data_IF_124968072898
#
_entry.id   IF_124968072898
#
_cell.length_a   1.000
_cell.length_b   1.000
_cell.length_c   1.000
_cell.angle_alpha   90.00
_cell.angle_beta   90.00
_cell.angle_gamma   90.00
#
_symmetry.space_group_name_H-M   'P 1'
#
loop_
_entity.id
_entity.type
_entity.pdbx_description
1 polymer ?
#
# COMPACT_ATOMS: atom_id res chain seq x y z
N UNK A 1 66.39 -58.12 -9.15
CA UNK A 1 66.31 -57.00 -10.23
C UNK A 1 65.21 -56.43 -10.12
N UNK A 2 65.13 -55.39 -9.26
CA UNK A 2 63.94 -54.96 -9.25
C UNK A 2 64.10 -53.30 -8.03
N UNK A 3 64.59 -52.36 -8.73
CA UNK A 3 64.47 -51.16 -8.17
C UNK A 3 64.30 -49.74 -8.64
N UNK A 4 63.11 -49.26 -8.80
CA UNK A 4 63.08 -47.81 -10.30
C UNK A 4 61.62 -47.67 -10.28
N UNK A 5 60.97 -47.72 -9.66
CA UNK A 5 59.42 -46.81 -9.05
C UNK A 5 59.01 -46.65 -7.53
N UNK A 6 60.14 -45.39 -7.14
CA UNK A 6 59.51 -44.75 -5.82
C UNK A 6 60.03 -42.87 -6.20
N UNK A 7 60.61 -42.65 -7.33
CA UNK A 7 60.93 -41.53 -7.33
C UNK A 7 59.64 -40.01 -7.41
N UNK A 8 59.42 -41.01 -8.68
CA UNK A 8 58.40 -40.23 -9.53
C UNK A 8 57.01 -39.53 -8.70
N UNK A 9 56.12 -40.40 -7.90
CA UNK A 9 55.34 -40.45 -7.37
C UNK A 9 55.24 -39.14 -5.94
N UNK A 10 56.47 -38.79 -5.74
CA UNK A 10 56.41 -38.01 -4.20
C UNK A 10 56.57 -36.73 -5.38
N UNK A 11 57.20 -36.46 -6.53
CA UNK A 11 57.10 -35.34 -7.12
C UNK A 11 55.63 -35.05 -7.81
N UNK A 12 55.06 -35.46 -7.91
CA UNK A 12 53.63 -35.67 -8.63
C UNK A 12 52.96 -35.01 -7.33
N UNK A 13 52.77 -36.07 -6.21
CA UNK A 13 52.35 -35.11 -4.66
C UNK A 13 52.28 -33.61 -4.42
N UNK A 14 53.92 -33.49 -4.76
CA UNK A 14 54.39 -32.59 -4.26
C UNK A 14 53.88 -31.41 -5.32
N UNK A 15 53.36 -31.54 -6.36
CA UNK A 15 52.77 -30.71 -6.97
C UNK A 15 51.45 -30.53 -7.18
N UNK A 16 51.64 -31.34 -6.68
CA UNK A 16 49.32 -31.22 -6.79
C UNK A 16 48.97 -30.54 -4.88
N UNK A 17 49.89 -30.96 -4.28
CA UNK A 17 49.61 -30.42 -2.75
C UNK A 17 50.39 -28.56 -3.03
N UNK A 18 51.14 -28.60 -3.96
CA UNK A 18 51.62 -27.26 -4.05
C UNK A 18 50.35 -26.12 -5.22
N UNK A 19 50.17 -26.50 -5.66
CA UNK A 19 48.70 -26.65 -6.24
C UNK A 19 47.32 -26.12 -5.99
N UNK A 20 46.91 -26.84 -5.05
CA UNK A 20 46.03 -26.73 -4.53
C UNK A 20 46.30 -26.10 -3.00
N UNK A 21 46.92 -25.36 -2.76
CA UNK A 21 48.21 -24.53 -1.61
C UNK A 21 47.55 -23.09 -2.18
N UNK A 22 48.37 -22.82 -3.80
CA UNK A 22 48.27 -22.00 -4.46
C UNK A 22 46.69 -21.04 -4.77
N UNK A 23 45.44 -22.58 -5.28
CA UNK A 23 43.89 -22.20 -5.49
C UNK A 23 43.71 -21.92 -4.53
N UNK A 24 44.08 -22.61 -2.79
CA UNK A 24 43.11 -21.68 -1.74
C UNK A 24 43.70 -20.09 -1.15
N UNK A 25 45.27 -19.58 -1.58
CA UNK A 25 45.60 -18.31 -1.69
C UNK A 25 44.63 -17.32 -2.68
N UNK A 26 43.93 -17.80 -3.69
CA UNK A 26 42.80 -17.16 -4.47
C UNK A 26 41.32 -17.15 -4.53
N UNK A 27 41.51 -17.81 -3.28
CA UNK A 27 39.69 -18.44 -3.16
C UNK A 27 39.83 -16.86 -2.34
N UNK A 28 40.63 -16.22 -1.04
CA UNK A 28 40.55 -15.30 -0.11
C UNK A 28 40.41 -14.00 -0.97
N UNK A 29 39.90 -13.21 -2.12
CA UNK A 29 39.75 -12.11 -2.30
C UNK A 29 38.69 -12.45 -3.17
N UNK A 30 37.69 -12.51 -2.67
CA UNK A 30 36.25 -11.86 -2.87
C UNK A 30 36.00 -10.84 -2.13
N UNK A 31 36.57 -9.69 -2.80
CA UNK A 31 36.32 -8.49 -2.48
C UNK A 31 34.58 -8.38 -2.67
N UNK A 32 33.51 -8.67 -1.99
CA UNK A 32 32.45 -7.83 -2.15
C UNK A 32 32.61 -6.71 -2.59
N UNK A 33 32.51 -6.22 -3.87
CA UNK A 33 32.25 -4.93 -4.80
C UNK A 33 31.05 -4.73 -4.08
N UNK A 34 30.79 -4.08 -2.92
CA UNK A 34 29.30 -3.43 -2.79
C UNK A 34 29.47 -2.69 -3.87
N UNK A 35 28.58 -2.30 -4.67
CA UNK A 35 27.93 -1.60 -5.41
C UNK A 35 27.43 -0.19 -4.45
N UNK A 36 28.78 0.33 -4.53
CA UNK A 36 28.84 1.71 -4.20
C UNK A 36 28.28 2.36 -5.45
N UNK A 37 26.64 2.60 -5.56
CA UNK A 37 26.24 3.57 -6.65
C UNK A 37 26.61 4.96 -6.20
N UNK A 38 27.25 5.82 -6.95
CA UNK A 38 28.27 7.10 -7.69
C UNK A 38 27.98 7.94 -6.57
N UNK A 39 27.06 7.53 -5.69
CA UNK A 39 26.74 9.05 -4.64
C UNK A 39 27.65 9.13 -3.68
N UNK A 40 28.17 8.86 -2.89
CA UNK A 40 28.85 8.58 -1.97
C UNK A 40 29.94 9.25 -1.48
N UNK A 41 30.82 10.16 -2.55
CA UNK A 41 32.02 10.48 -2.78
C UNK A 41 32.35 11.47 -1.74
N UNK A 42 31.60 11.59 -0.92
CA UNK A 42 31.98 13.34 -0.08
C UNK A 42 31.32 13.74 1.56
N UNK A 43 30.71 12.18 1.84
CA UNK A 43 30.05 12.11 3.23
C UNK A 43 31.05 10.78 4.31
N UNK A 44 31.69 11.42 5.10
CA UNK A 44 32.41 10.86 5.72
C UNK A 44 32.33 10.77 7.10
N UNK A 45 31.23 10.97 6.97
CA UNK A 45 30.37 11.08 8.71
C UNK A 45 29.72 9.86 9.13
N UNK A 46 28.85 9.39 10.26
CA UNK A 46 28.16 8.40 10.48
C UNK A 46 27.13 7.84 9.41
N UNK A 47 26.29 6.29 9.83
CA UNK A 47 25.31 6.27 9.04
C UNK A 47 24.06 7.18 10.14
N UNK A 48 23.36 8.40 9.38
CA UNK A 48 22.42 8.65 10.22
C UNK A 48 20.77 7.91 10.13
N UNK A 49 20.79 6.86 9.51
CA UNK A 49 19.72 5.75 9.84
C UNK A 49 20.19 4.66 10.39
N UNK A 50 20.04 4.35 11.41
CA UNK A 50 20.47 2.96 12.46
C UNK A 50 19.37 1.97 12.25
N UNK A 51 18.03 2.48 12.27
CA UNK A 51 17.15 1.82 11.65
C UNK A 51 16.35 1.94 10.57
N UNK A 52 16.13 0.98 9.91
CA UNK A 52 16.04 1.00 8.46
C UNK A 52 14.26 -0.10 8.33
N UNK A 53 13.86 0.84 6.89
CA UNK A 53 12.68 0.23 7.05
C UNK A 53 12.62 -1.52 6.21
N UNK A 54 11.95 -2.27 7.06
CA UNK A 54 11.73 -3.86 6.61
C UNK A 54 10.74 -3.85 5.45
N UNK A 55 10.70 -4.19 4.18
CA UNK A 55 9.36 -4.01 3.52
C UNK A 55 9.30 -5.55 3.15
N UNK A 56 8.57 -6.35 3.32
CA UNK A 56 8.50 -7.74 3.09
C UNK A 56 7.43 -7.90 2.06
N UNK A 57 6.14 -6.66 2.23
CA UNK A 57 5.01 -7.42 1.70
C UNK A 57 4.74 -6.12 0.39
N UNK A 58 4.61 -5.17 0.31
CA UNK A 58 4.79 -4.35 -0.43
C UNK A 58 5.74 -4.79 -1.82
N UNK A 59 5.32 -4.78 -3.05
CA UNK A 59 5.98 -4.83 -4.12
C UNK A 59 6.41 -3.89 -5.30
N UNK A 60 5.33 -2.76 -4.67
CA UNK A 60 5.66 -1.27 -5.62
C UNK A 60 6.56 -0.35 -5.55
N UNK A 61 7.25 -0.70 -4.36
CA UNK A 61 7.99 -0.06 -3.40
C UNK A 61 9.35 -0.49 -3.17
N UNK A 62 10.78 0.17 -3.50
CA UNK A 62 11.92 -0.45 -2.32
C UNK A 62 12.30 0.94 -2.00
N UNK A 63 13.11 1.05 -1.00
CA UNK A 63 14.29 1.39 -0.20
C UNK A 63 15.80 1.24 0.07
N UNK A 64 16.54 1.94 -0.44
CA UNK A 64 18.04 1.99 -0.91
C UNK A 64 18.81 2.86 0.82
N UNK A 65 19.20 2.45 1.72
CA UNK A 65 19.82 3.31 2.66
C UNK A 65 21.17 3.41 2.32
N UNK A 66 21.83 4.75 2.27
CA UNK A 66 22.85 5.35 2.14
C UNK A 66 23.73 5.97 3.77
N UNK A 67 24.16 6.21 3.73
CA UNK A 67 24.96 7.07 5.25
C UNK A 67 24.24 8.31 5.87
N UNK A 68 23.84 9.16 5.07
CA UNK A 68 22.68 10.42 4.76
C UNK A 68 21.79 10.67 4.01
N UNK A 69 21.25 9.87 2.75
CA UNK A 69 20.09 9.47 1.95
C UNK A 69 19.78 8.49 2.07
N UNK A 70 18.35 8.38 1.30
CA UNK A 70 18.17 7.45 1.13
C UNK A 70 17.38 7.50 -0.46
N UNK A 71 16.99 6.37 -0.93
CA UNK A 71 16.37 6.08 -2.44
C UNK A 71 15.36 5.30 -2.55
N UNK A 72 14.43 5.88 -2.94
CA UNK A 72 13.12 5.17 -2.86
C UNK A 72 12.67 5.24 -4.73
N UNK A 73 12.68 3.95 -4.92
CA UNK A 73 12.10 3.48 -5.81
C UNK A 73 11.11 3.30 -5.99
N UNK A 74 9.50 3.69 -7.03
CA UNK A 74 8.46 3.37 -7.33
C UNK A 74 8.09 2.24 -8.23
N UNK A 75 8.08 1.38 -8.34
CA UNK A 75 7.76 0.34 -9.60
C UNK A 75 6.20 0.49 -10.34
N UNK A 76 6.42 0.88 -11.33
CA UNK A 76 5.02 0.94 -12.17
C UNK A 76 4.20 1.74 -11.28
N UNK A 77 4.43 2.90 -11.05
CA UNK A 77 3.33 3.85 -10.26
C UNK A 77 1.63 3.81 -11.02
N UNK A 78 1.60 3.45 -12.11
CA UNK A 78 0.58 3.74 -13.25
C UNK A 78 0.16 2.42 -13.52
N UNK A 79 -1.11 2.14 -13.90
CA UNK A 79 -2.01 1.42 -14.10
C UNK A 79 -0.99 0.62 -15.75
N UNK A 80 -0.35 -0.34 -16.06
CA UNK A 80 0.05 -0.68 -17.43
C UNK A 80 1.24 -0.01 -17.26
N UNK A 81 1.92 0.84 -16.57
CA UNK A 81 2.96 1.32 -16.82
C UNK A 81 4.24 0.47 -16.13
N UNK A 82 5.69 0.26 -16.92
CA UNK A 82 6.56 -0.60 -16.31
C UNK A 82 8.28 0.54 -15.78
N UNK A 83 7.50 1.91 -16.00
CA UNK A 83 8.17 2.96 -15.18
C UNK A 83 8.42 2.52 -14.11
N UNK A 84 10.14 3.15 -13.84
CA UNK A 84 10.17 3.31 -12.21
C UNK A 84 10.57 5.31 -11.84
N UNK A 85 9.79 5.67 -10.77
CA UNK A 85 9.96 6.76 -10.39
C UNK A 85 11.37 6.61 -9.95
N UNK A 86 12.22 7.68 -9.01
CA UNK A 86 13.34 7.08 -8.29
C UNK A 86 13.13 8.84 -7.65
N UNK A 87 13.16 8.68 -6.06
CA UNK A 87 13.46 9.76 -5.60
C UNK A 87 14.70 9.47 -4.74
N UNK A 88 15.05 10.87 -3.97
CA UNK A 88 16.33 10.81 -3.74
C UNK A 88 16.07 11.65 -1.92
N UNK A 89 16.03 10.69 -0.66
CA UNK A 89 15.12 11.29 0.57
C UNK A 89 16.84 12.27 1.13
N UNK A 90 17.02 13.19 1.14
CA UNK A 90 18.44 13.67 1.87
C UNK A 90 18.03 14.19 2.61
N UNK A 91 19.01 13.97 4.25
CA UNK A 91 19.03 14.18 5.41
C UNK A 91 19.38 15.98 5.41
N UNK A 92 18.51 16.73 5.84
CA UNK A 92 18.62 17.96 5.69
C UNK A 92 19.58 18.75 6.89
N UNK A 93 20.55 19.72 6.12
CA UNK A 93 22.07 19.77 6.52
C UNK A 93 22.92 19.16 6.33
N UNK A 94 22.60 18.22 5.02
CA UNK A 94 23.91 17.52 4.29
C UNK A 94 23.88 17.86 2.86
N UNK A 95 24.75 17.07 2.26
CA UNK A 95 25.35 17.79 0.55
C UNK A 95 24.20 16.61 -0.01
N UNK A 96 24.01 17.58 -1.39
CA UNK A 96 22.85 16.90 -2.46
C UNK A 96 24.11 15.59 -2.84
N UNK A 97 23.25 14.73 -2.61
CA UNK A 97 24.27 13.35 -3.52
C UNK A 97 24.79 13.32 -5.53
N UNK A 98 25.23 12.61 -5.58
CA UNK A 98 25.59 13.01 -7.16
C UNK A 98 25.00 12.48 -8.30
N UNK A 99 24.35 12.48 -9.45
CA UNK A 99 24.21 12.00 -10.07
C UNK A 99 22.62 11.71 -10.14
N UNK A 100 22.14 12.74 -9.43
CA UNK A 100 20.31 12.57 -9.25
C UNK A 100 20.18 14.08 -9.29
N UNK A 101 18.82 14.63 -10.47
CA UNK A 101 17.90 15.62 -10.51
C UNK A 101 17.59 16.17 -9.30
N UNK A 102 17.92 17.78 -9.78
CA UNK A 102 16.93 18.56 -8.31
C UNK A 102 16.00 17.71 -8.13
N UNK A 103 14.77 18.03 -9.38
CA UNK A 103 13.36 17.36 -9.09
C UNK A 103 13.14 15.83 -8.08
N UNK A 104 14.19 15.18 -8.16
CA UNK A 104 13.92 13.57 -7.24
C UNK A 104 14.19 13.84 -6.43
N UNK A 105 15.15 15.06 -5.83
CA UNK A 105 15.57 15.16 -3.95
C UNK A 105 14.24 15.79 -3.56
N UNK A 106 14.24 14.78 -2.08
CA UNK A 106 13.26 15.46 -1.09
C UNK A 106 14.41 15.67 0.27
N UNK A 107 14.06 16.77 0.36
CA UNK A 107 14.53 16.95 2.21
C UNK A 107 13.75 16.03 3.33
N UNK A 108 14.95 15.77 3.88
CA UNK A 108 14.25 14.79 5.50
C UNK A 108 14.65 14.93 6.64
N UNK A 109 13.92 15.02 7.60
CA UNK A 109 12.37 15.00 7.87
C UNK A 109 11.79 16.08 6.98
N UNK A 110 10.63 15.23 6.21
CA UNK A 110 9.35 16.15 6.00
C UNK A 110 8.79 16.71 7.38
N UNK A 111 8.52 18.00 6.85
CA UNK A 111 7.88 18.90 8.37
C UNK A 111 6.45 19.51 7.85
N UNK A 112 6.29 19.78 6.38
CA UNK A 112 4.86 19.89 5.71
C UNK A 112 4.42 19.25 4.15
N UNK A 113 3.70 18.84 4.46
CA UNK A 113 3.22 18.08 3.44
C UNK A 113 1.53 18.35 2.87
N UNK A 114 1.42 18.02 1.70
CA UNK A 114 -0.22 17.96 1.03
C UNK A 114 -0.16 16.57 0.67
N UNK A 115 -1.57 16.14 1.10
CA UNK A 115 -2.03 14.93 0.72
C UNK A 115 -3.30 14.87 -0.41
N UNK A 116 -3.03 14.56 -1.30
CA UNK A 116 -3.85 13.93 -2.48
C UNK A 116 -5.00 12.88 -2.26
N UNK A 117 -5.09 12.36 -1.06
CA UNK A 117 -5.65 10.89 -0.96
C UNK A 117 -6.15 10.63 0.67
N UNK A 118 -7.52 10.06 0.86
CA UNK A 118 -7.92 10.04 2.05
C UNK A 118 -6.95 9.05 2.73
N UNK A 119 -6.51 7.88 2.31
CA UNK A 119 -5.37 6.86 2.45
C UNK A 119 -4.13 7.53 3.34
N UNK A 120 -3.80 8.95 2.41
CA UNK A 120 -2.55 9.38 3.00
C UNK A 120 -2.65 10.11 4.67
N UNK A 121 -4.09 10.16 4.97
CA UNK A 121 -4.25 10.51 5.99
C UNK A 121 -4.15 9.60 7.18
N UNK A 122 -4.78 8.04 6.30
CA UNK A 122 -4.47 7.08 7.03
C UNK A 122 -2.93 6.85 7.46
N UNK A 123 -2.33 6.93 6.77
CA UNK A 123 -0.24 7.17 6.71
C UNK A 123 -0.14 7.46 7.99
N UNK A 124 -0.81 9.20 7.54
CA UNK A 124 0.11 10.06 9.08
C UNK A 124 -0.77 9.54 10.36
N UNK A 125 -2.04 9.08 10.69
CA UNK A 125 -2.60 8.66 11.27
C UNK A 125 -2.06 8.05 12.17
N UNK A 126 -1.56 6.26 11.37
CA UNK A 126 -1.17 5.91 11.71
C UNK A 126 0.49 5.14 12.37
N UNK A 127 0.88 6.78 12.08
CA UNK A 127 2.62 7.11 12.74
C UNK A 127 2.48 8.33 13.66
N UNK A 128 0.93 8.39 14.24
CA UNK A 128 0.92 10.17 14.69
C UNK A 128 1.70 11.27 14.28
N UNK A 129 1.58 11.31 13.34
CA UNK A 129 2.09 12.97 12.74
C UNK A 129 1.32 13.50 11.98
N UNK A 130 0.25 14.08 12.41
CA UNK A 130 -0.66 14.80 11.44
C UNK A 130 -0.40 16.33 11.69
N UNK A 131 0.68 16.46 12.26
CA UNK A 131 1.13 18.07 12.81
C UNK A 131 1.79 18.55 11.32
N UNK A 132 2.34 17.86 10.60
CA UNK A 132 3.12 17.36 8.94
C UNK A 132 2.12 18.34 8.73
N UNK A 133 0.78 17.71 7.91
CA UNK A 133 -0.38 17.86 7.06
C UNK A 133 -1.00 19.67 6.79
N UNK A 134 -0.66 19.71 6.17
CA UNK A 134 -0.60 21.36 6.13
C UNK A 134 -1.51 21.54 4.65
N UNK A 135 -2.10 20.55 3.83
CA UNK A 135 -3.03 20.96 2.70
C UNK A 135 -3.49 19.63 2.41
N UNK A 136 -4.95 19.17 1.76
CA UNK A 136 -5.70 18.46 1.31
C UNK A 136 -6.28 18.68 0.04
N UNK A 137 -6.20 17.87 -0.73
CA UNK A 137 -6.82 17.77 -2.28
C UNK A 137 -8.15 17.97 -2.55
N UNK A 138 -8.81 16.96 -0.98
CA UNK A 138 -10.50 17.72 -0.59
C UNK A 138 -10.99 17.58 0.63
N UNK A 139 -11.00 18.33 1.28
CA UNK A 139 -11.31 18.72 2.83
C UNK A 139 -12.81 17.60 3.31
N UNK A 140 -13.28 17.48 2.38
CA UNK A 140 -14.11 16.70 2.54
C UNK A 140 -14.78 15.19 2.77
N UNK A 141 -13.09 14.45 2.36
CA UNK A 141 -12.70 13.49 2.50
C UNK A 141 -12.30 12.72 3.71
N UNK A 142 -12.00 13.70 4.67
CA UNK A 142 -11.10 13.62 5.56
C UNK A 142 -12.27 12.52 6.49
N UNK A 143 -12.17 11.60 7.36
CA UNK A 143 -12.29 11.22 8.50
C UNK A 143 -12.00 11.40 10.18
N UNK A 144 -10.26 11.80 10.18
CA UNK A 144 -9.75 11.78 11.02
C UNK A 144 -10.06 12.83 12.11
N UNK A 145 -10.86 12.84 13.17
CA UNK A 145 -11.06 13.95 14.27
C UNK A 145 -10.18 14.65 14.51
N UNK A 146 -8.57 14.20 14.81
CA UNK A 146 -7.57 15.17 14.90
C UNK A 146 -6.99 15.99 13.45
N UNK A 147 -7.05 15.26 12.34
CA UNK A 147 -7.09 16.26 11.25
C UNK A 147 -8.25 17.09 10.63
N UNK A 148 -9.06 16.67 11.41
CA UNK A 148 -10.64 17.21 11.29
C UNK A 148 -10.41 18.96 12.54
N UNK A 149 -9.86 19.23 13.45
CA UNK A 149 -9.46 19.77 14.44
C UNK A 149 -8.69 20.74 14.12
N UNK A 150 -7.20 20.25 13.16
CA UNK A 150 -6.39 20.98 12.04
C UNK A 150 -6.94 21.98 11.32
N UNK A 151 -8.12 21.43 10.74
CA UNK A 151 -8.76 22.18 9.69
C UNK A 151 -9.31 23.27 10.07
N UNK A 152 -10.38 22.60 11.47
CA UNK A 152 -11.04 23.90 12.04
C UNK A 152 -10.46 25.27 12.36
N UNK A 153 -8.84 24.74 12.73
CA UNK A 153 -8.10 25.92 12.91
C UNK A 153 -7.29 26.48 11.85
N UNK A 154 -7.25 25.93 10.67
CA UNK A 154 -6.91 26.62 9.82
C UNK A 154 -5.33 25.99 9.41
N UNK A 155 -4.96 25.22 10.13
CA UNK A 155 -3.74 24.49 10.22
C UNK A 155 -4.00 23.68 8.93
N UNK A 156 -4.58 23.17 8.04
CA UNK A 156 -5.10 22.34 7.15
C UNK A 156 -5.91 23.14 5.96
N UNK A 157 -5.53 22.99 4.61
CA UNK A 157 -6.37 23.93 3.48
C UNK A 157 -6.58 23.50 2.63
N UNK A 158 -7.53 23.47 1.65
CA UNK A 158 -8.19 22.93 0.53
C UNK A 158 -7.03 23.30 -0.93
N UNK A 159 -6.38 22.34 -1.06
CA UNK A 159 -5.54 23.20 -2.45
C UNK A 159 -6.44 22.03 -3.62
N UNK A 160 -7.55 22.10 -3.66
CA UNK A 160 -7.80 21.57 -4.61
C UNK A 160 -7.47 19.78 -5.16
N UNK A 161 -8.25 19.15 -6.48
CA UNK A 161 -7.47 18.39 -7.21
C UNK A 161 -8.22 18.44 -8.65
N UNK A 162 -7.46 17.42 -9.26
CA UNK A 162 -7.20 17.53 -10.86
C UNK A 162 -7.40 18.73 -11.77
N UNK A 163 -7.95 18.90 -11.96
CA UNK A 163 -7.97 20.34 -13.04
C UNK A 163 -8.36 21.60 -11.91
N UNK A 164 -8.88 21.36 -10.86
CA UNK A 164 -9.00 21.89 -9.54
C UNK A 164 -7.85 22.53 -8.65
N UNK A 165 -6.69 22.08 -8.89
CA UNK A 165 -5.77 21.95 -8.22
C UNK A 165 -5.66 23.40 -8.35
N UNK A 166 -5.49 23.91 -7.26
CA UNK A 166 -4.31 25.11 -7.04
C UNK A 166 -3.45 25.83 -6.60
N UNK A 167 -2.64 25.77 -7.84
CA UNK A 167 -1.09 25.92 -7.83
C UNK A 167 -0.61 26.99 -7.38
N UNK A 168 -1.54 28.08 -7.70
CA UNK A 168 -0.58 29.10 -6.75
C UNK A 168 -0.80 29.36 -5.44
N UNK A 169 -1.67 28.54 -4.62
CA UNK A 169 -1.81 28.33 -3.13
C UNK A 169 -0.65 27.55 -3.39
N UNK A 170 -0.49 26.04 -3.91
CA UNK A 170 0.70 25.42 -3.59
C UNK A 170 2.33 26.08 -3.37
N UNK A 171 2.44 27.03 -4.49
CA UNK A 171 3.26 27.90 -4.59
C UNK A 171 3.21 28.79 -3.63
N UNK A 172 3.17 29.22 -2.92
CA UNK A 172 2.61 30.13 -1.95
C UNK A 172 2.88 29.26 -0.39
N UNK A 173 1.95 28.16 -0.44
CA UNK A 173 2.54 27.34 1.02
C UNK A 173 3.76 26.74 1.32
N UNK A 174 4.44 26.89 0.12
CA UNK A 174 6.06 25.79 -0.68
C UNK A 174 6.14 24.82 0.33
N UNK A 175 5.38 23.73 0.22
CA UNK A 175 5.48 22.26 1.34
C UNK A 175 6.35 21.57 0.94
N UNK A 176 7.31 20.85 1.89
CA UNK A 176 8.14 19.94 1.71
C UNK A 176 7.65 19.05 0.76
N UNK A 177 7.01 18.86 0.32
CA UNK A 177 6.13 17.43 -0.14
C UNK A 177 4.75 17.69 -0.55
N UNK A 178 4.34 16.83 -1.86
CA UNK A 178 3.04 16.37 -1.96
C UNK A 178 3.06 15.29 -2.35
N UNK A 179 2.59 14.74 -1.96
CA UNK A 179 1.89 12.99 -1.85
C UNK A 179 1.15 12.94 -2.72
N UNK A 180 1.21 12.28 -3.88
CA UNK A 180 -0.21 12.54 -5.27
C UNK A 180 -0.34 10.64 -4.80
N UNK A 181 -1.65 10.75 -5.87
CA UNK A 181 -1.86 9.07 -6.01
C UNK A 181 -1.30 8.84 -7.43
N UNK A 182 -0.90 7.32 -7.79
CA UNK A 182 -0.57 7.33 -9.47
C UNK A 182 -1.78 6.76 -9.76
N UNK A 183 -2.70 7.22 -10.37
CA UNK A 183 -3.96 7.51 -10.92
C UNK A 183 -3.77 6.87 -12.18
N UNK A 184 -4.55 5.78 -12.62
CA UNK A 184 -4.37 5.34 -14.19
C UNK A 184 -4.23 6.32 -15.58
N UNK A 185 -5.10 7.53 -14.99
CA UNK A 185 -4.77 8.89 -15.95
C UNK A 185 -3.98 9.98 -15.72
N UNK A 186 -3.42 9.78 -14.34
CA UNK A 186 -2.33 11.06 -14.52
C UNK A 186 -1.17 10.62 -15.05
N UNK A 187 -0.49 11.50 -15.49
CA UNK A 187 1.37 11.35 -15.93
C UNK A 187 1.99 12.01 -14.83
N UNK A 188 2.97 12.42 -14.36
CA UNK A 188 3.95 12.88 -13.71
C UNK A 188 4.78 14.36 -14.41
N UNK A 189 4.06 14.31 -15.83
CA UNK A 189 4.34 15.76 -16.60
C UNK A 189 3.33 16.67 -15.66
N UNK A 190 2.01 16.12 -14.96
CA UNK A 190 1.28 17.02 -14.13
C UNK A 190 1.25 17.85 -13.91
N UNK A 191 3.15 17.60 -12.64
CA UNK A 191 3.47 18.16 -11.68
C UNK A 191 4.53 19.11 -12.02
N UNK A 192 4.50 19.34 -13.18
CA UNK A 192 6.16 19.93 -13.88
C UNK A 192 6.01 21.60 -13.66
N UNK A 193 5.15 22.20 -13.64
CA UNK A 193 4.91 23.41 -12.86
C UNK A 193 5.11 24.06 -11.38
N UNK A 194 4.97 22.99 -10.49
CA UNK A 194 5.52 22.48 -9.23
C UNK A 194 6.80 22.20 -8.80
N UNK A 195 7.29 20.67 -9.66
CA UNK A 195 8.71 20.85 -9.81
C UNK A 195 9.38 22.44 -10.18
N UNK A 196 9.15 22.67 -10.97
CA UNK A 196 10.25 23.63 -11.64
C UNK A 196 10.02 25.27 -10.62
N UNK A 197 8.45 25.15 -9.50
CA UNK A 197 8.76 26.11 -8.36
C UNK A 197 9.38 25.17 -7.52
N UNK A 198 10.18 24.29 -7.59
CA UNK A 198 11.30 23.44 -6.34
C UNK A 198 10.24 22.79 -5.26
N UNK A 199 8.64 22.44 -5.74
CA UNK A 199 8.16 21.59 -4.94
C UNK A 199 7.91 19.91 -5.32
N UNK A 200 8.60 19.30 -4.43
CA UNK A 200 8.63 17.54 -4.58
C UNK A 200 7.54 17.70 -4.72
N UNK A 201 7.26 15.92 -5.68
CA UNK A 201 5.88 15.79 -6.00
C UNK A 201 6.24 13.87 -5.72
N UNK A 202 5.87 13.46 -4.78
CA UNK A 202 6.23 11.84 -4.76
C UNK A 202 4.94 11.30 -4.96
N UNK A 203 4.79 9.86 -6.03
CA UNK A 203 3.98 9.49 -6.37
C UNK A 203 3.57 8.07 -5.33
N UNK A 204 2.32 8.21 -4.73
CA UNK A 204 2.09 6.64 -3.67
C UNK A 204 1.04 5.82 -4.61
N UNK A 205 1.60 5.03 -4.93
CA UNK A 205 0.80 3.58 -5.76
C UNK A 205 -0.06 2.44 -5.13
N UNK A 206 -0.08 2.69 -3.65
CA UNK A 206 -0.85 1.34 -2.89
C UNK A 206 -1.92 0.55 -3.29
N UNK A 207 -2.47 1.35 -4.48
CA UNK A 207 -3.53 0.62 -4.94
C UNK A 207 -3.24 -0.48 -5.63
N UNK A 208 -2.07 -0.67 -6.92
CA UNK A 208 -2.02 -1.62 -7.23
C UNK A 208 -1.42 -2.77 -6.65
N UNK A 209 -0.89 -2.66 -5.22
CA UNK A 209 -1.06 -3.94 -4.70
C UNK A 209 -1.63 -4.97 -4.62
N UNK A 210 -1.15 -6.19 -4.66
CA UNK A 210 -1.98 -7.52 -4.93
C UNK A 210 -2.88 -8.32 -3.60
N UNK A 211 -2.02 -7.69 -2.42
CA UNK A 211 -2.39 -8.50 -0.55
C UNK A 211 -2.69 -6.70 -0.04
N UNK A 212 -3.62 -7.01 1.05
CA UNK A 212 -3.91 -6.09 2.17
C UNK A 212 -2.54 -5.73 2.62
N UNK A 213 -1.50 -6.57 3.17
CA UNK A 213 -0.63 -6.32 4.21
C UNK A 213 0.22 -5.14 3.01
N UNK A 214 0.88 -5.61 1.79
CA UNK A 214 1.49 -4.80 1.10
C UNK A 214 0.52 -3.67 0.43
N UNK A 215 -0.42 -3.51 0.32
CA UNK A 215 -0.80 -1.98 0.37
C UNK A 215 -0.89 -1.37 1.82
N UNK A 216 -0.90 -2.00 3.26
CA UNK A 216 -1.11 -0.84 4.23
C UNK A 216 0.61 -0.75 4.58
N UNK A 217 1.40 -1.61 4.05
CA UNK A 217 3.08 -1.42 4.08
C UNK A 217 3.33 -0.31 3.64
N UNK A 218 3.04 0.51 2.66
CA UNK A 218 3.32 1.84 2.32
C UNK A 218 3.14 2.82 3.53
N UNK A 219 2.66 2.67 4.58
CA UNK A 219 3.35 3.51 5.58
C UNK A 219 4.76 3.52 6.06
N UNK A 220 5.49 2.16 5.63
CA UNK A 220 7.12 2.91 5.53
C UNK A 220 7.74 3.44 4.66
N UNK A 221 6.84 3.59 3.43
CA UNK A 221 7.64 4.81 2.83
C UNK A 221 7.04 6.43 3.36
N UNK A 222 5.87 6.57 4.07
CA UNK A 222 6.02 7.63 5.32
C UNK A 222 6.90 7.79 6.41
N UNK A 223 7.18 6.64 6.72
CA UNK A 223 7.94 6.75 7.88
C UNK A 223 9.81 7.10 7.57
N UNK A 224 10.21 6.59 5.95
CA UNK A 224 10.93 6.77 5.58
C UNK A 224 11.23 8.34 5.48
N UNK A 225 10.19 9.06 5.06
CA UNK A 225 10.09 10.51 4.82
C UNK A 225 10.18 11.45 6.03
N UNK A 226 9.73 10.57 6.87
CA UNK A 226 10.31 11.44 8.92
C UNK A 226 10.87 11.04 9.31
N UNK A 227 11.81 9.83 8.91
CA UNK A 227 12.66 9.54 10.04
C UNK A 227 11.67 8.20 10.80
N UNK A 228 11.12 7.72 10.54
CA UNK A 228 10.39 6.82 11.86
C UNK A 228 10.12 5.60 11.45
N UNK A 229 11.33 5.14 10.77
CA UNK A 229 11.60 3.68 10.36
C UNK A 229 11.61 2.85 11.70
N UNK A 230 11.89 2.97 12.73
CA UNK A 230 12.04 1.82 13.97
C UNK A 230 10.45 1.75 14.69
N UNK A 231 9.91 3.18 14.57
CA UNK A 231 8.82 3.35 15.28
C UNK A 231 7.42 2.13 14.42
N UNK A 232 7.54 2.40 13.15
CA UNK A 232 6.64 2.08 11.70
C UNK A 232 7.17 0.35 12.06
N UNK A 233 8.39 0.06 11.84
CA UNK A 233 8.30 -1.37 12.28
C UNK A 233 7.86 -1.59 13.29
N UNK A 234 7.78 -1.28 14.52
CA UNK A 234 7.26 -2.37 15.71
C UNK A 234 6.13 -1.99 15.44
N UNK A 235 4.97 -0.60 15.51
CA UNK A 235 3.46 -0.83 14.69
C UNK A 235 3.25 -1.30 14.08
N UNK A 236 3.77 -1.92 12.47
CA UNK A 236 3.46 -2.64 11.71
C UNK A 236 3.47 -4.36 12.06
N UNK A 237 4.43 -4.21 12.67
CA UNK A 237 4.59 -5.78 13.01
C UNK A 237 3.35 -6.67 13.95
N UNK A 238 2.63 -5.62 14.44
CA UNK A 238 1.55 -6.20 15.61
C UNK A 238 0.32 -6.27 14.23
N UNK A 239 0.31 -5.33 13.57
CA UNK A 239 -0.83 -5.39 12.41
C UNK A 239 -0.87 -6.55 11.36
N UNK A 240 0.68 -6.90 11.20
CA UNK A 240 0.76 -7.89 10.44
C UNK A 240 1.08 -9.39 11.18
N UNK A 241 1.24 -9.56 12.53
CA UNK A 241 1.31 -10.87 13.01
C UNK A 241 -0.40 -10.69 13.59
N UNK A 242 -1.39 -10.09 14.11
CA UNK A 242 -2.56 -10.15 13.98
C UNK A 242 -3.41 -10.39 12.29
N UNK A 243 -3.04 -10.14 11.25
CA UNK A 243 -3.56 -10.22 10.03
C UNK A 243 -3.23 -11.74 9.62
N UNK A 244 -2.54 -12.35 10.00
CA UNK A 244 -1.80 -13.67 9.76
C UNK A 244 -2.75 -14.56 10.97
N UNK A 245 -2.61 -13.82 11.90
CA UNK A 245 -3.59 -14.99 12.68
C UNK A 245 -4.98 -15.03 12.56
N UNK A 246 -5.42 -14.12 12.28
CA UNK A 246 -6.96 -14.03 11.21
C UNK A 246 -6.80 -14.70 10.64
N UNK A 247 -6.16 -15.02 8.99
CA UNK A 247 -6.19 -15.72 8.17
C UNK A 247 -6.09 -17.11 8.09
N UNK A 248 -5.05 -17.06 9.48
CA UNK A 248 -4.93 -18.79 9.44
C UNK A 248 -6.30 -19.49 10.19
N UNK A 249 -7.31 -18.73 10.87
CA UNK A 249 -8.65 -18.81 11.92
C UNK A 249 -9.48 -19.58 10.54
N UNK A 250 -9.17 -19.14 8.76
CA UNK A 250 -10.02 -19.69 7.98
C UNK A 250 -9.19 -20.50 6.85
N UNK A 251 -8.10 -21.04 7.35
CA UNK A 251 -7.70 -21.20 5.92
C UNK A 251 -7.91 -22.99 5.58
N UNK A 252 -8.09 -23.47 6.84
CA UNK A 252 -8.61 -24.56 6.62
C UNK A 252 -10.21 -25.14 6.70
N UNK A 253 -10.96 -24.42 6.42
CA UNK A 253 -12.30 -24.03 6.83
C UNK A 253 -12.40 -25.13 4.95
N UNK A 254 -13.27 -26.68 5.10
CA UNK A 254 -14.31 -26.94 4.23
C UNK A 254 -15.47 -26.23 3.56
N UNK A 255 -15.91 -25.84 4.04
CA UNK A 255 -16.82 -24.49 3.25
C UNK A 255 -16.59 -23.22 3.54
N UNK A 256 -16.97 -22.75 2.27
CA UNK A 256 -16.55 -21.76 1.99
C UNK A 256 -17.88 -20.95 1.53
N UNK A 257 -18.61 -20.04 2.53
CA UNK A 257 -19.28 -19.22 1.43
C UNK A 257 -19.47 -18.50 0.39
N UNK A 258 -20.31 -18.70 -0.61
CA UNK A 258 -20.53 -17.67 -1.97
C UNK A 258 -20.49 -15.83 -1.82
N UNK A 259 -19.78 -15.57 -1.98
CA UNK A 259 -20.17 -13.85 -2.19
C UNK A 259 -20.50 -13.34 -3.59
N UNK A 260 -21.00 -12.18 -3.40
CA UNK A 260 -20.76 -11.18 -4.73
C UNK A 260 -20.55 -9.69 -3.73
N UNK A 261 -20.05 -8.77 -4.39
CA UNK A 261 -19.77 -7.14 -3.80
C UNK A 261 -19.63 -6.18 -4.99
N UNK A 262 -20.15 -4.85 -4.48
CA UNK A 262 -20.86 -3.75 -4.87
C UNK A 262 -22.06 -3.59 -5.55
N UNK A 263 -21.83 -2.90 -6.46
CA UNK A 263 -23.54 -2.56 -7.50
C UNK A 263 -23.52 -2.35 -8.42
N UNK A 264 -24.59 -2.16 -9.12
CA UNK A 264 -24.55 -1.75 -10.77
C UNK A 264 -24.40 -0.35 -10.63
N UNK A 265 -23.60 0.61 -11.29
CA UNK A 265 -23.60 2.02 -11.24
C UNK A 265 -23.40 2.36 -12.59
N UNK A 266 -24.63 3.11 -12.98
CA UNK A 266 -25.25 3.71 -14.39
C UNK A 266 -25.41 2.28 -14.96
N UNK A 267 -24.10 1.99 -16.51
CA UNK A 267 -24.42 0.88 -16.72
C UNK A 267 -23.34 -0.16 -16.98
N UNK A 268 -22.66 -0.40 -15.62
CA UNK A 268 -21.63 -1.57 -15.01
C UNK A 268 -21.12 -1.38 -13.87
N UNK A 269 -21.63 -3.23 -13.62
CA UNK A 269 -21.23 -3.45 -12.22
C UNK A 269 -19.47 -3.61 -12.06
N UNK A 270 -19.18 -2.68 -11.31
CA UNK A 270 -17.73 -3.17 -11.27
C UNK A 270 -17.28 -4.26 -10.25
N UNK A 271 -16.78 -4.87 -10.33
CA UNK A 271 -16.11 -6.07 -9.19
C UNK A 271 -14.69 -6.27 -8.74
N UNK A 272 -14.43 -6.55 -8.15
CA UNK A 272 -12.53 -7.24 -7.67
C UNK A 272 -11.74 -7.97 -8.63
N UNK A 273 -11.12 -7.79 -9.58
CA UNK A 273 -10.54 -8.93 -10.36
C UNK A 273 -9.86 -10.11 -8.97
N UNK A 274 -9.72 -11.15 -9.49
CA UNK A 274 -8.73 -12.23 -8.93
C UNK A 274 -7.41 -11.82 -7.98
N UNK A 275 -6.52 -10.95 -9.00
CA UNK A 275 -5.18 -10.64 -8.63
C UNK A 275 -5.60 -9.59 -7.39
N UNK A 276 -6.51 -8.92 -7.20
CA UNK A 276 -6.99 -7.53 -6.47
C UNK A 276 -6.60 -8.06 -4.92
N UNK A 277 -6.40 -6.88 -3.82
CA UNK A 277 -6.34 -6.79 -3.09
C UNK A 277 -7.26 -7.17 -2.35
N UNK A 278 -8.46 -6.80 -3.00
CA UNK A 278 -10.24 -6.84 -1.99
C UNK A 278 -10.31 -8.36 -2.12
N UNK A 279 -10.27 -9.34 -3.35
CA UNK A 279 -10.39 -10.60 -3.70
C UNK A 279 -9.68 -11.48 -3.06
N UNK A 280 -8.24 -10.99 -2.43
CA UNK A 280 -7.73 -11.67 -1.16
C UNK A 280 -8.00 -11.59 -0.04
N UNK A 281 -8.61 -10.26 0.35
CA UNK A 281 -9.56 -9.92 1.74
C UNK A 281 -10.80 -11.30 1.85
N UNK A 282 -11.20 -11.61 0.83
CA UNK A 282 -12.47 -12.69 0.30
C UNK A 282 -11.74 -14.01 0.71
N UNK A 283 -10.71 -14.19 0.36
CA UNK A 283 -10.16 -15.69 0.74
C UNK A 283 -9.44 -15.72 1.95
N UNK A 284 -8.46 -14.72 2.42
CA UNK A 284 -8.03 -14.70 3.76
C UNK A 284 -9.11 -15.30 4.98
N UNK A 285 -10.59 -14.33 4.69
CA UNK A 285 -11.98 -14.35 4.92
C UNK A 285 -12.69 -15.83 4.91
N UNK A 286 -12.26 -16.90 4.05
CA UNK A 286 -12.39 -17.47 3.95
C UNK A 286 -13.96 -17.99 3.38
N UNK A 287 -14.40 -17.08 2.20
CA UNK A 287 -15.15 -16.83 1.49
C UNK A 287 -14.98 -17.77 -0.10
N UNK A 288 -15.52 -17.91 -1.03
CA UNK A 288 -15.99 -18.57 -2.07
C UNK A 288 -16.01 -16.76 -2.87
N UNK A 289 -15.48 -16.52 -3.77
CA UNK A 289 -15.89 -15.67 -4.96
C UNK A 289 -15.57 -15.87 -6.07
N UNK A 290 -16.58 -15.44 -7.08
CA UNK A 290 -17.07 -16.09 -8.56
C UNK A 290 -15.79 -15.40 -9.48
N UNK A 291 -15.23 -14.61 -9.72
CA UNK A 291 -14.53 -13.84 -10.41
C UNK A 291 -12.81 -13.64 -9.73
N UNK A 292 -12.65 -14.80 -8.79
CA UNK A 292 -11.32 -14.94 -8.12
C UNK A 292 -10.25 -15.64 -9.00
N UNK A 293 -10.64 -16.20 -10.42
CA UNK A 293 -9.72 -16.94 -11.38
C UNK A 293 -8.94 -15.78 -12.24
N UNK A 294 -9.74 -14.65 -12.51
CA UNK A 294 -9.43 -13.49 -12.92
C UNK A 294 -7.51 -12.93 -12.80
N UNK A 295 -7.40 -12.45 -14.20
CA UNK A 295 -5.97 -12.18 -14.02
C UNK A 295 -5.57 -10.74 -14.05
N UNK A 296 -5.66 -10.48 -13.00
CA UNK A 296 -5.47 -8.52 -13.32
C UNK A 296 -5.83 -7.75 -11.65
N UNK A 297 -5.32 -6.45 -11.29
CA UNK A 297 -5.59 -6.71 -10.26
C UNK A 297 -6.47 -5.30 -9.89
N UNK A 298 -7.07 -4.90 -10.92
CA UNK A 298 -7.87 -3.62 -11.12
C UNK A 298 -9.98 -4.17 -10.93
N UNK A 299 -10.31 -3.24 -10.90
CA UNK A 299 -11.58 -3.67 -11.11
C UNK A 299 -11.87 -3.81 -12.47
N UNK A 300 -12.95 -5.34 -12.47
CA UNK A 300 -13.85 -6.09 -14.12
C UNK A 300 -15.07 -5.30 -13.81
N UNK A 301 -15.50 -4.52 -14.99
CA UNK A 301 -16.87 -4.13 -15.56
C UNK A 301 -17.11 -4.72 -16.24
N UNK A 302 -18.42 -5.37 -15.41
CA UNK A 302 -19.93 -6.51 -16.01
C UNK A 302 -20.79 -5.77 -15.92
N UNK A 303 -21.82 -6.56 -17.12
CA UNK A 303 -23.23 -6.16 -16.93
C UNK A 303 -23.60 -6.88 -16.31
N UNK A 304 -25.20 -5.91 -15.50
CA UNK A 304 -25.85 -6.70 -14.32
C UNK A 304 -26.10 -8.05 -14.88
N UNK A 305 -26.56 -8.00 -16.26
CA UNK A 305 -26.84 -9.42 -16.44
C UNK A 305 -26.06 -10.55 -16.07
N UNK A 306 -24.25 -10.49 -16.37
CA UNK A 306 -23.38 -11.19 -16.47
C UNK A 306 -23.57 -11.43 -14.84
N UNK A 307 -23.80 -10.39 -13.97
CA UNK A 307 -23.52 -10.86 -12.16
C UNK A 307 -24.93 -11.56 -12.10
N UNK A 308 -25.84 -11.30 -12.47
CA UNK A 308 -27.37 -11.42 -11.92
C UNK A 308 -27.71 -13.03 -11.64
N UNK A 309 -27.33 -13.85 -12.35
CA UNK A 309 -27.71 -15.59 -12.08
C UNK A 309 -26.70 -15.46 -10.93
N UNK A 310 -25.46 -15.15 -10.91
CA UNK A 310 -24.58 -15.05 -9.85
C UNK A 310 -24.78 -15.03 -8.67
N UNK A 311 -25.83 -13.69 -8.49
CA UNK A 311 -26.32 -13.30 -7.49
C UNK A 311 -27.52 -13.84 -6.81
N UNK A 312 -28.02 -14.27 -7.68
CA UNK A 312 -29.17 -14.99 -6.98
C UNK A 312 -28.75 -16.23 -6.17
N UNK A 313 -27.82 -16.87 -6.44
CA UNK A 313 -27.22 -17.97 -5.05
C UNK A 313 -25.95 -17.29 -4.37
N UNK A 314 -25.82 -16.10 -4.64
CA UNK A 314 -24.45 -15.69 -3.71
C UNK A 314 -25.58 -15.86 -2.06
N UNK A 315 -24.35 -16.03 -0.93
CA UNK A 315 -24.51 -16.26 0.36
C UNK A 315 -24.64 -15.05 0.97
N UNK A 316 -23.88 -14.08 0.70
CA UNK A 316 -23.19 -12.82 0.90
C UNK A 316 -23.52 -11.69 0.15
N UNK A 317 -23.49 -10.65 0.06
CA UNK A 317 -23.51 -9.77 -0.71
C UNK A 317 -23.03 -8.38 -0.17
N UNK A 318 -21.31 -8.48 -0.37
CA UNK A 318 -20.93 -7.12 0.55
C UNK A 318 -20.59 -6.01 -0.82
N UNK A 319 -20.62 -4.54 0.23
CA UNK A 319 -19.76 -3.64 -0.34
C UNK A 319 -20.83 -2.86 -0.61
N UNK A 320 -22.15 -2.46 -0.22
CA UNK A 320 -23.13 -2.60 -0.92
C UNK A 320 -23.22 -0.91 -0.48
N UNK A 321 -22.93 -0.22 -1.40
CA UNK A 321 -22.12 1.62 -0.97
C UNK A 321 -22.51 2.25 -1.95
N UNK A 322 -23.32 2.12 -3.00
CA UNK A 322 -23.65 3.44 -4.32
C UNK A 322 -24.41 4.53 -3.78
N UNK A 323 -23.72 5.56 -3.23
CA UNK A 323 -24.54 6.69 -3.01
C UNK A 323 -24.91 6.34 -1.33
N UNK A 324 -26.06 7.35 -1.38
CA UNK A 324 -26.70 7.04 0.47
C UNK A 324 -27.21 6.00 0.74
N UNK A 325 -27.00 4.55 -0.06
CA UNK A 325 -27.74 3.38 0.66
C UNK A 325 -27.62 2.96 2.46
N UNK A 326 -28.63 3.12 2.85
CA UNK A 326 -28.41 2.66 4.50
C UNK A 326 -29.39 1.45 4.88
N UNK A 327 -30.44 1.22 3.58
CA UNK A 327 -31.50 0.45 4.15
C UNK A 327 -31.76 -0.38 2.99
N UNK A 328 -32.81 -1.73 2.96
CA UNK A 328 -33.32 -2.69 2.19
C UNK A 328 -33.74 -1.81 1.39
N UNK A 329 -34.67 -0.81 1.55
CA UNK A 329 -35.54 -0.17 0.71
C UNK A 329 -34.63 1.01 -0.14
N UNK A 330 -33.40 1.65 0.17
CA UNK A 330 -32.49 1.81 -0.92
C UNK A 330 -31.76 1.54 -1.62
N UNK A 331 -31.75 0.37 -1.11
CA UNK A 331 -31.38 -1.21 -2.44
C UNK A 331 -32.21 -1.09 -3.39
N UNK A 332 -33.84 -1.28 -3.09
CA UNK A 332 -34.84 -1.53 -3.81
C UNK A 332 -34.88 -0.75 -4.95
N UNK A 333 -34.70 0.71 -4.45
CA UNK A 333 -34.93 2.18 -5.28
C UNK A 333 -34.37 1.85 -6.38
N UNK A 334 -32.90 1.46 -5.82
CA UNK A 334 -31.76 1.14 -7.74
C UNK A 334 -32.40 0.38 -8.47
N UNK A 335 -32.70 -0.74 -7.97
CA UNK A 335 -33.27 -1.91 -8.81
C UNK A 335 -33.97 -2.37 -8.11
N UNK A 336 -35.13 -2.69 -8.73
CA UNK A 336 -36.37 -4.02 -7.90
C UNK A 336 -35.70 -5.43 -7.83
N UNK A 337 -34.73 -5.99 -9.09
CA UNK A 337 -34.53 -6.54 -9.09
C UNK A 337 -33.66 -7.97 -8.21
N UNK A 338 -33.18 -6.46 -7.29
CA UNK A 338 -32.20 -6.96 -6.49
C UNK A 338 -33.01 -7.63 -4.86
N UNK A 339 -34.26 -7.28 -5.01
CA UNK A 339 -35.62 -8.45 -4.42
C UNK A 339 -34.57 -9.76 -4.38
N UNK A 340 -34.53 -10.36 -5.73
CA UNK A 340 -33.70 -11.34 -5.97
C UNK A 340 -33.01 -12.35 -5.90
N UNK A 341 -32.07 -11.49 -4.83
CA UNK A 341 -30.70 -12.10 -4.94
C UNK A 341 -31.11 -13.13 -3.09
N UNK A 342 -30.54 -13.81 -3.35
CA UNK A 342 -30.42 -15.21 -2.05
C UNK A 342 -29.96 -14.34 -0.92
N UNK A 343 -28.73 -13.25 -0.42
CA UNK A 343 -28.20 -12.28 -0.16
C UNK A 343 -29.40 -11.46 0.30
N UNK A 344 -29.98 -10.87 -0.40
CA UNK A 344 -30.91 -9.99 0.29
C UNK A 344 -32.21 -10.83 1.39
N UNK A 345 -32.92 -11.92 0.46
CA UNK A 345 -34.06 -12.53 1.09
C UNK A 345 -32.95 -13.34 2.54
N UNK A 346 -32.26 -13.31 3.00
CA UNK A 346 -31.30 -14.13 4.33
C UNK A 346 -31.25 -12.67 4.86
N UNK A 347 -30.80 -11.30 4.16
CA UNK A 347 -30.56 -9.93 5.52
C UNK A 347 -29.01 -10.44 5.69
N UNK A 348 -28.08 -11.02 4.37
CA UNK A 348 -26.74 -11.22 4.41
C UNK A 348 -26.09 -10.02 3.46
N UNK A 349 -26.62 -8.88 3.84
CA UNK A 349 -26.23 -7.53 3.05
C UNK A 349 -25.39 -6.73 3.75
N UNK A 350 -24.48 -6.20 3.37
CA UNK A 350 -23.29 -5.34 4.27
C UNK A 350 -22.82 -4.54 3.37
N UNK A 351 -22.49 -3.32 4.12
CA UNK A 351 -21.66 -2.25 3.97
C UNK A 351 -20.52 -1.97 4.66
N UNK A 352 -19.01 -1.32 4.23
CA UNK A 352 -18.27 -1.02 4.73
C UNK A 352 -18.69 0.72 4.95
N UNK A 353 -19.53 0.94 5.35
CA UNK A 353 -19.65 2.72 5.68
C UNK A 353 -20.11 2.45 7.12
N UNK A 354 -19.68 1.54 7.92
CA UNK A 354 -20.07 1.68 9.25
C UNK A 354 -19.67 3.45 10.09
N UNK A 355 -18.37 3.42 9.63
CA UNK A 355 -17.84 5.16 10.26
C UNK A 355 -17.71 5.91 8.89
N UNK A 356 -18.54 6.41 8.33
CA UNK A 356 -18.71 7.44 7.44
C UNK A 356 -19.78 8.52 8.46
N UNK A 357 -18.94 9.60 8.25
CA UNK A 357 -19.14 11.11 8.48
C UNK A 357 -20.21 12.21 8.29
N UNK A 358 -20.54 12.82 8.96
CA UNK A 358 -22.46 13.60 7.92
C UNK A 358 -21.68 13.73 6.65
N UNK A 359 -20.42 14.12 6.47
CA UNK A 359 -19.76 14.89 5.00
C UNK A 359 -19.49 13.60 4.07
N UNK A 360 -19.57 12.33 4.29
CA UNK A 360 -19.65 11.72 3.89
C UNK A 360 -18.13 10.85 3.41
N UNK A 361 -17.13 11.43 4.12
CA UNK A 361 -15.95 10.58 4.01
C UNK A 361 -15.87 9.47 5.20
N UNK A 362 -15.27 8.14 4.69
CA UNK A 362 -15.55 7.18 4.66
C UNK A 362 -13.95 6.80 5.77
N UNK A 363 -13.93 6.44 6.95
CA UNK A 363 -12.72 5.93 7.52
C UNK A 363 -11.97 4.59 6.88
N UNK A 364 -12.91 3.66 6.39
CA UNK A 364 -12.52 2.16 5.69
C UNK A 364 -11.53 2.60 4.18
N UNK A 365 -11.86 3.92 3.73
CA UNK A 365 -10.76 4.49 2.97
C UNK A 365 -9.39 5.24 3.61
N UNK A 366 -9.85 5.58 5.00
CA UNK A 366 -8.61 6.16 5.81
C UNK A 366 -7.79 5.17 6.48
N UNK A 367 -8.28 4.81 8.06
CA UNK A 367 -7.86 4.37 9.19
C UNK A 367 -7.64 2.46 8.41
N UNK A 368 -9.22 2.06 7.90
CA UNK A 368 -9.05 0.89 7.22
C UNK A 368 -7.99 0.35 6.60
N UNK A 369 -7.30 0.95 5.50
CA UNK A 369 -6.66 0.80 4.84
C UNK A 369 -4.97 0.39 5.19
N UNK A 370 -4.75 1.16 6.23
CA UNK A 370 -3.25 0.91 7.40
C UNK A 370 -3.62 -0.47 8.44
N UNK A 371 -4.78 -0.42 8.63
CA UNK A 371 -5.49 -1.68 9.73
C UNK A 371 -5.85 -2.58 8.74
N UNK A 372 -5.88 -3.40 8.08
CA UNK A 372 -6.07 -4.69 6.95
C UNK A 372 -6.33 -5.52 8.19
N UNK A 373 -5.74 -5.95 9.00
CA UNK A 373 -6.46 -7.09 10.41
C UNK A 373 -8.01 -6.38 10.57
N UNK A 374 -7.98 -5.76 10.91
CA UNK A 374 -9.55 -5.24 11.41
C UNK A 374 -10.74 -5.08 10.20
N UNK A 375 -10.20 -4.76 9.11
CA UNK A 375 -11.05 -5.16 8.07
C UNK A 375 -11.40 -6.72 7.52
N UNK A 376 -9.99 -7.40 7.91
CA UNK A 376 -10.23 -8.89 7.78
C UNK A 376 -11.31 -9.23 9.11
N UNK A 377 -10.75 -9.09 10.41
CA UNK A 377 -11.59 -9.36 10.92
C UNK A 377 -13.32 -9.34 10.94
N UNK A 378 -13.66 -7.57 10.65
CA UNK A 378 -15.02 -7.77 10.29
C UNK A 378 -15.94 -8.72 9.12
N UNK A 379 -14.33 -9.04 7.85
CA UNK A 379 -15.19 -10.44 6.99
C UNK A 379 -15.55 -11.33 7.75
N UNK A 380 -14.74 -11.76 8.67
CA UNK A 380 -14.29 -13.21 9.21
C UNK A 380 -15.71 -12.96 10.33
N UNK A 381 -15.86 -12.08 11.10
CA UNK A 381 -17.02 -12.01 11.56
C UNK A 381 -18.60 -12.21 10.63
N UNK A 382 -18.57 -11.27 9.73
CA UNK A 382 -19.30 -11.73 8.95
C UNK A 382 -19.92 -13.41 8.43
N UNK A 383 -18.55 -13.83 7.81
CA UNK A 383 -19.07 -14.67 7.03
C UNK A 383 -19.09 -16.17 7.65
N UNK A 384 -17.99 -16.03 8.83
CA UNK A 384 -18.48 -17.24 10.00
C UNK A 384 -18.04 -16.60 11.30
N UNK A 385 -19.11 -16.32 11.97
CA UNK A 385 -19.67 -15.58 13.23
C UNK A 385 -19.06 -16.24 14.26
N UNK A 386 -18.72 -17.58 14.23
CA UNK A 386 -18.36 -18.45 15.09
C UNK A 386 -16.77 -18.88 15.07
N UNK A 387 -16.32 -18.09 14.83
CA UNK A 387 -14.83 -17.65 14.43
C UNK A 387 -14.61 -16.89 15.46
N UNK A 388 -15.45 -15.58 15.35
CA UNK A 388 -15.28 -14.70 16.20
C UNK A 388 -16.09 -14.03 16.79
N UNK A 389 -17.13 -14.58 17.57
CA UNK A 389 -18.26 -14.24 18.21
C UNK A 389 -18.20 -13.13 18.88
N UNK A 390 -17.07 -12.46 19.62
CA UNK A 390 -16.96 -11.55 20.45
C UNK A 390 -16.87 -9.77 19.57
N UNK A 391 -16.47 -10.38 17.96
CA UNK A 391 -15.50 -9.19 17.58
C UNK A 391 -17.07 -8.37 16.95
N UNK A 392 -16.67 -7.17 17.66
CA UNK A 392 -17.57 -5.85 17.15
C UNK A 392 -17.03 -5.48 15.91
N UNK A 393 -18.50 -5.03 14.64
CA UNK A 393 -17.68 -4.89 13.61
C UNK A 393 -16.96 -3.41 13.45
N UNK A 394 -16.24 -3.03 13.47
CA UNK A 394 -15.44 -1.78 12.92
C UNK A 394 -16.00 -0.91 11.51
N UNK A 395 -15.64 -1.41 10.79
CA UNK A 395 -15.86 -0.15 9.04
C UNK A 395 -17.05 -1.19 8.61
N UNK A 396 -17.45 -2.86 8.62
CA UNK A 396 -18.72 -2.74 8.25
C UNK A 396 -20.01 -2.95 9.18
N UNK A 397 -20.90 -2.70 8.41
CA UNK A 397 -22.59 -2.61 9.12
C UNK A 397 -23.61 -3.50 8.38
N UNK A 398 -24.39 -4.25 8.58
CA UNK A 398 -25.56 -4.86 8.10
C UNK A 398 -26.55 -3.50 7.30
N UNK A 399 -27.11 -3.64 6.18
CA UNK A 399 -27.72 -3.18 5.54
C UNK A 399 -29.70 -4.02 5.66
N UNK A 400 -30.18 -3.31 6.77
CA UNK A 400 -31.34 -3.47 7.15
C UNK A 400 -32.48 -2.85 6.51
#
# INVERSE_FOLDING_TARGET
MAFGRKAGDYMIIRKILAALLLCRLLASCSTSSSLYEKGDSHYSGPDLFPEKAKVAHAKGFKITYHKYYKVVKIMSPFEKSTDTLTYVLVQRGKPRPIGYKDSQLIEIPVRSMVAMSSLHIGLIGFLDCEDILTGMGNLKYVSSAKVLDRIKLGKVVEVGKDQGLNEELLVSMHPDLIMATGNPVSKVSRYESLHQAGIPVMVNSEWVETTPLGRAEWVKLLAALINKEGEVNRKFANVEQEYERLARLTQNLKMRPSLITGMNSKDAWNVPNGDSYVNRFFQDAGASYHWSGTKATGSLPLSFETVYPIALQADFWLNVSIGNVQTKKDVLARDIRYADFKAFKTNHIYSYNKRMNAQGANDYWESGAVNPHLVLADLIRIIHPELLPNHELIYYKSIN
#
